data_IF_512819068720
#
_entry.id   IF_512819068720
#
_cell.length_a   1.000
_cell.length_b   1.000
_cell.length_c   1.000
_cell.angle_alpha   90.00
_cell.angle_beta   90.00
_cell.angle_gamma   90.00
#
_symmetry.space_group_name_H-M   'P 1'
#
loop_
_entity.id
_entity.type
_entity.pdbx_description
1 polymer ?
#
# COMPACT_ATOMS: atom_id res chain seq x y z
N UNK A 1 -7.66 -2.32 -2.29
CA UNK A 1 -8.01 -3.28 -1.48
C UNK A 1 -9.35 -3.72 -1.79
N UNK A 2 -10.00 -2.82 -2.43
CA UNK A 2 -11.13 -3.43 -3.61
C UNK A 2 -11.39 -4.63 -4.38
N UNK A 3 -9.78 -4.35 -5.26
CA UNK A 3 -9.38 -5.39 -6.07
C UNK A 3 -8.88 -6.58 -5.53
N UNK A 4 -8.31 -6.52 -4.48
CA UNK A 4 -7.78 -8.13 -3.79
C UNK A 4 -9.19 -8.46 -3.55
N UNK A 5 -10.55 -7.47 -2.55
CA UNK A 5 -11.37 -8.12 -2.20
C UNK A 5 -12.41 -8.73 -3.12
N UNK A 6 -12.40 -8.12 -4.37
CA UNK A 6 -13.04 -9.03 -5.45
C UNK A 6 -12.20 -9.71 -6.04
N UNK A 7 -11.14 -10.14 -6.05
CA UNK A 7 -10.00 -11.24 -6.77
C UNK A 7 -10.03 -12.72 -5.53
N UNK A 8 -10.16 -12.08 -4.47
CA UNK A 8 -10.79 -13.32 -3.45
C UNK A 8 -12.41 -13.74 -3.46
N UNK A 9 -13.28 -12.97 -3.85
CA UNK A 9 -14.36 -13.32 -3.64
C UNK A 9 -15.19 -13.86 -2.31
N UNK A 10 -15.76 -15.20 -2.33
CA UNK A 10 -15.63 -15.64 -0.67
C UNK A 10 -14.96 -15.46 0.20
N UNK A 11 -13.86 -16.31 -0.66
CA UNK A 11 -12.34 -15.79 0.24
C UNK A 11 -11.79 -14.66 0.82
N UNK A 12 -12.22 -13.92 0.40
CA UNK A 12 -11.68 -12.36 1.53
C UNK A 12 -11.86 -12.58 2.78
N UNK A 13 -13.47 -13.42 3.45
CA UNK A 13 -13.70 -13.76 4.69
C UNK A 13 -12.74 -14.31 5.58
N UNK A 14 -12.18 -15.23 5.08
CA UNK A 14 -10.60 -16.16 5.89
C UNK A 14 -8.90 -15.08 4.92
N UNK A 15 -9.56 -13.99 4.97
CA UNK A 15 -7.96 -13.39 4.61
C UNK A 15 -7.27 -13.65 5.88
N UNK A 16 -5.59 -13.58 5.13
CA UNK A 16 -4.37 -13.58 6.12
C UNK A 16 -4.03 -12.41 5.50
N UNK A 17 -3.48 -10.95 5.73
CA UNK A 17 -3.12 -9.79 5.43
C UNK A 17 -2.37 -9.77 6.45
N UNK A 18 -1.02 -9.59 5.46
CA UNK A 18 0.41 -8.44 6.01
C UNK A 18 -0.50 -7.14 5.72
N UNK A 19 0.35 -6.24 6.85
CA UNK A 19 -0.09 -4.90 6.35
C UNK A 19 1.39 -4.32 6.43
N UNK A 20 2.28 -4.10 5.39
CA UNK A 20 3.68 -3.48 5.25
C UNK A 20 3.76 -1.72 4.93
N UNK A 21 3.87 -0.95 6.50
CA UNK A 21 3.64 0.32 5.95
C UNK A 21 5.33 0.64 5.90
N UNK A 22 4.89 2.15 5.94
CA UNK A 22 6.19 3.41 5.76
C UNK A 22 7.03 3.27 7.18
N UNK A 23 6.38 3.80 8.12
CA UNK A 23 7.02 4.16 9.35
C UNK A 23 6.48 4.11 10.30
N UNK A 24 7.48 4.28 12.09
CA UNK A 24 6.78 4.54 12.79
C UNK A 24 6.51 5.68 13.78
N UNK A 25 6.75 6.93 13.03
CA UNK A 25 6.05 8.10 12.90
C UNK A 25 4.72 8.50 12.26
N UNK A 26 4.52 7.54 11.69
CA UNK A 26 2.77 7.43 10.92
C UNK A 26 2.95 8.98 9.92
N UNK A 27 3.52 8.88 9.01
CA UNK A 27 3.35 10.07 8.12
C UNK A 27 2.32 9.99 7.50
N UNK A 28 1.70 11.35 7.22
CA UNK A 28 -0.23 11.29 6.75
C UNK A 28 -0.33 10.39 5.57
N UNK A 29 0.94 10.30 4.72
CA UNK A 29 0.82 9.79 3.33
C UNK A 29 0.84 7.89 3.98
N UNK A 30 1.48 7.58 4.53
CA UNK A 30 1.25 5.98 5.61
C UNK A 30 0.06 5.67 5.42
N UNK A 31 -0.68 6.83 6.28
CA UNK A 31 -1.84 6.51 7.34
C UNK A 31 -3.19 6.59 6.29
N UNK A 32 -3.30 6.95 5.11
CA UNK A 32 -3.93 7.95 4.34
C UNK A 32 -4.30 6.20 2.91
N UNK A 33 -2.44 5.75 2.60
CA UNK A 33 -2.44 4.75 2.01
C UNK A 33 -2.94 3.28 2.67
N UNK A 34 -2.42 2.99 3.92
CA UNK A 34 -2.99 1.83 4.85
C UNK A 34 -4.19 2.02 4.82
N UNK A 35 -4.91 3.16 5.20
CA UNK A 35 -6.57 3.06 5.68
C UNK A 35 -7.45 3.09 4.31
N UNK A 36 -6.90 3.60 3.13
CA UNK A 36 -7.48 3.54 1.34
C UNK A 36 -7.58 1.92 1.32
N UNK A 37 -6.72 1.33 1.75
CA UNK A 37 -6.37 -0.06 1.10
C UNK A 37 -7.67 -0.59 2.83
N UNK A 38 -7.65 -0.68 3.71
CA UNK A 38 -8.21 -1.38 4.51
C UNK A 38 -9.89 -1.00 4.23
N UNK A 39 -10.09 0.15 4.47
CA UNK A 39 -11.66 0.61 3.48
C UNK A 39 -12.49 -0.01 1.84
N UNK A 40 -10.91 -0.30 1.47
CA UNK A 40 -10.87 -0.68 0.31
C UNK A 40 -11.62 -2.31 0.03
N UNK A 41 -11.07 -3.53 1.15
CA UNK A 41 -11.05 -3.90 1.66
C UNK A 41 -12.32 -4.71 2.91
N UNK A 42 -12.92 -3.49 3.15
CA UNK A 42 -14.22 -4.06 3.92
C UNK A 42 -13.68 -4.32 5.50
N UNK A 43 -12.66 -3.60 5.83
CA UNK A 43 -11.92 -3.55 7.44
C UNK A 43 -11.97 -2.06 8.08
N UNK A 44 -12.40 -2.46 8.94
CA UNK A 44 -13.00 -0.67 9.87
C UNK A 44 -11.44 -0.65 10.29
N UNK A 45 -11.41 0.97 9.98
CA UNK A 45 -10.26 1.60 10.14
C UNK A 45 -9.99 2.21 11.27
N UNK A 46 -11.12 1.82 12.06
CA UNK A 46 -11.27 2.61 13.67
C UNK A 46 -10.64 4.14 14.13
N UNK A 47 -9.44 4.54 14.22
CA UNK A 47 -8.90 5.81 14.24
C UNK A 47 -8.33 6.27 13.18
N UNK A 48 -8.99 6.76 12.20
CA UNK A 48 -8.97 7.70 10.53
C UNK A 48 -7.42 8.54 10.48
N UNK A 49 -6.76 8.53 11.88
CA UNK A 49 -5.42 9.53 11.76
C UNK A 49 -4.26 8.80 12.41
N UNK A 50 -4.31 7.09 12.36
CA UNK A 50 -3.50 6.42 12.11
C UNK A 50 -3.52 4.85 12.03
N UNK A 51 -2.87 4.19 11.56
CA UNK A 51 -2.80 2.63 11.38
C UNK A 51 -2.05 1.45 12.43
N UNK A 52 -2.36 0.64 12.53
CA UNK A 52 -2.31 -0.28 13.61
C UNK A 52 -3.29 -0.72 14.70
N UNK A 53 -3.90 0.35 14.81
CA UNK A 53 -5.55 0.26 15.99
C UNK A 53 -6.24 -0.65 15.67
N UNK A 54 -6.41 -1.35 13.85
CA UNK A 54 -7.65 -2.35 13.78
C UNK A 54 -7.89 -3.58 14.26
N UNK A 55 -8.62 -3.92 14.85
CA UNK A 55 -8.65 -5.02 15.61
C UNK A 55 -9.65 -6.80 14.66
N UNK A 56 -9.61 -6.41 13.67
CA UNK A 56 -10.01 -7.12 12.08
C UNK A 56 -8.54 -8.30 12.57
N UNK A 57 -9.49 -9.90 12.56
CA UNK A 57 -8.78 -11.04 12.76
C UNK A 57 -7.79 -11.26 11.47
N UNK A 58 -8.09 -11.03 10.41
CA UNK A 58 -7.56 -11.02 9.28
C UNK A 58 -6.70 -10.14 8.74
N UNK A 59 -5.83 -8.91 10.15
CA UNK A 59 -4.94 -8.55 9.90
C UNK A 59 -3.91 -9.39 10.78
N UNK A 60 -2.60 -10.07 10.39
CA UNK A 60 -1.65 -11.12 11.00
C UNK A 60 -0.93 -10.08 11.39
N UNK A 61 -0.33 -9.13 10.96
CA UNK A 61 0.97 -8.32 10.94
C UNK A 61 0.49 -6.82 10.81
N UNK A 62 1.21 -6.19 11.15
CA UNK A 62 1.78 -4.69 10.82
C UNK A 62 3.08 -4.95 11.50
N UNK A 63 3.88 -4.21 10.07
CA UNK A 63 5.56 -4.01 10.14
C UNK A 63 5.56 -2.92 9.27
N UNK A 64 6.88 -2.10 9.78
CA UNK A 64 7.31 -1.28 8.95
C UNK A 64 8.79 -1.95 7.89
N UNK A 65 8.36 -0.70 6.36
CA UNK A 65 9.44 -1.35 5.78
C UNK A 65 10.12 0.14 5.44
N UNK A 66 10.06 1.01 5.92
CA UNK A 66 11.24 2.23 5.57
C UNK A 66 10.94 2.81 4.03
N UNK A 67 9.33 2.63 3.41
CA UNK A 67 9.01 2.57 1.70
C UNK A 67 10.43 1.69 1.19
N UNK A 68 11.24 0.85 1.38
CA UNK A 68 12.04 0.43 0.30
C UNK A 68 12.44 -1.03 0.38
N UNK A 69 13.22 -1.67 -0.55
CA UNK A 69 13.19 -3.16 -0.62
C UNK A 69 13.45 -3.26 0.73
N UNK A 70 14.31 -3.73 1.25
CA UNK A 70 15.10 -4.24 2.04
C UNK A 70 14.59 -4.37 3.27
N UNK A 71 13.41 -2.89 3.70
CA UNK A 71 12.51 -2.95 4.53
C UNK A 71 11.01 -4.23 4.73
N UNK A 72 11.23 -4.15 2.98
CA UNK A 72 9.81 -4.64 2.48
C UNK A 72 9.77 -6.02 2.44
N UNK A 73 11.56 -6.49 2.86
CA UNK A 73 11.28 -8.14 2.53
C UNK A 73 11.78 -8.63 4.10
N UNK A 74 12.83 -7.22 4.92
CA UNK A 74 12.40 -7.77 6.09
C UNK A 74 11.09 -8.21 6.73
N UNK A 75 10.32 -7.04 6.69
CA UNK A 75 8.93 -6.97 7.10
C UNK A 75 8.07 -8.25 7.22
N UNK A 76 8.04 -8.51 5.28
CA UNK A 76 7.11 -9.65 5.20
C UNK A 76 8.18 -10.86 6.07
N UNK A 77 8.97 -11.42 6.03
CA UNK A 77 9.76 -12.34 6.77
C UNK A 77 9.64 -12.29 7.99
N UNK A 78 9.25 -11.07 8.76
CA UNK A 78 8.47 -11.54 10.27
C UNK A 78 7.09 -11.84 10.06
N UNK A 79 6.45 -11.39 9.40
CA UNK A 79 5.28 -11.56 8.93
C UNK A 79 4.96 -13.23 8.39
N UNK A 80 5.93 -13.45 7.75
CA UNK A 80 5.63 -14.96 7.42
C UNK A 80 6.14 -16.35 8.70
N UNK A 81 6.80 -15.30 9.32
CA UNK A 81 7.55 -16.30 10.99
C UNK A 81 6.15 -16.24 12.00
N UNK A 82 5.17 -15.28 11.72
CA UNK A 82 3.45 -15.21 12.40
C UNK A 82 2.71 -16.07 12.02
N UNK A 83 2.55 -16.11 11.19
CA UNK A 83 1.65 -17.02 10.34
C UNK A 83 2.16 -16.97 8.90
N UNK A 84 2.76 -18.16 8.00
CA UNK A 84 3.06 -18.53 7.08
C UNK A 84 2.10 -18.85 5.95
N UNK A 85 0.62 -18.72 6.24
CA UNK A 85 -0.44 -18.99 5.23
C UNK A 85 -1.36 -17.50 4.92
N UNK A 86 -0.13 -16.58 5.31
CA UNK A 86 -0.67 -15.18 4.30
C UNK A 86 -0.90 -15.15 3.29
N UNK A 87 -1.81 -14.72 3.09
CA UNK A 87 -2.17 -14.93 1.34
C UNK A 87 -2.83 -13.49 0.81
N UNK A 88 -2.63 -13.08 1.47
CA UNK A 88 -2.75 -11.05 1.21
C UNK A 88 -1.41 -10.10 1.77
N UNK A 89 -0.91 -9.36 1.00
CA UNK A 89 0.07 -8.46 1.22
C UNK A 89 -0.12 -7.27 0.77
N UNK A 90 -0.36 -5.96 1.44
CA UNK A 90 -0.89 -4.72 1.04
C UNK A 90 0.97 -3.60 1.57
N UNK A 91 1.68 -3.17 1.04
CA UNK A 91 2.45 -2.49 0.83
C UNK A 91 2.54 -0.86 0.37
N UNK A 92 3.28 -0.14 1.35
CA UNK A 92 3.15 1.54 1.49
C UNK A 92 3.44 2.01 0.24
N UNK A 93 4.47 0.84 -0.69
CA UNK A 93 4.75 1.44 -2.42
C UNK A 93 5.34 0.23 -3.23
N UNK A 94 5.79 0.86 -4.30
CA UNK A 94 6.41 -0.82 -5.27
C UNK A 94 7.78 -0.94 -4.49
N UNK A 95 8.58 -0.40 -4.29
CA UNK A 95 9.94 -1.19 -3.93
C UNK A 95 9.98 -2.01 -2.68
N UNK A 96 9.00 -1.33 -1.98
CA UNK A 96 8.74 -2.81 -0.41
C UNK A 96 7.65 -3.89 -0.86
N UNK A 97 6.98 -3.82 -2.21
CA UNK A 97 6.40 -4.68 -2.53
C UNK A 97 7.67 -5.87 -3.07
N UNK A 98 8.40 -5.49 -4.41
CA UNK A 98 9.75 -5.74 -4.60
C UNK A 98 10.06 -6.56 -3.41
N UNK A 99 10.71 -5.85 -2.44
CA UNK A 99 11.22 -6.42 -1.55
C UNK A 99 10.45 -7.69 -0.60
N UNK A 100 8.89 -7.55 -0.61
CA UNK A 100 8.21 -8.43 0.00
C UNK A 100 7.78 -10.20 -0.58
N UNK A 101 7.67 -9.60 -2.36
CA UNK A 101 8.09 -10.46 -3.18
C UNK A 101 9.43 -11.54 -3.13
N UNK A 102 10.25 -10.99 -3.31
CA UNK A 102 11.86 -12.16 -2.83
C UNK A 102 11.77 -12.84 -1.68
N UNK A 103 10.69 -12.12 -0.19
CA UNK A 103 11.03 -12.94 0.61
C UNK A 103 9.60 -13.91 0.56
N UNK A 104 8.80 -13.80 0.31
CA UNK A 104 7.58 -15.14 -0.32
C UNK A 104 8.24 -16.00 -0.99
N UNK A 105 8.90 -15.38 -2.15
CA UNK A 105 9.90 -16.65 -3.21
C UNK A 105 10.79 -17.17 -2.60
N UNK A 106 11.55 -16.74 -1.35
CA UNK A 106 12.01 -17.45 -0.45
C UNK A 106 11.27 -18.61 -0.07
N UNK A 107 10.32 -18.65 0.06
CA UNK A 107 9.63 -19.83 1.16
C UNK A 107 8.85 -20.61 0.07
N UNK A 108 8.93 -20.28 -1.60
CA UNK A 108 8.12 -21.03 -2.70
C UNK A 108 6.86 -20.34 -3.04
N UNK A 109 6.61 -18.72 -2.39
CA UNK A 109 5.00 -18.29 -2.65
C UNK A 109 5.38 -17.87 -3.79
N UNK A 110 6.41 -17.82 -4.49
CA UNK A 110 6.09 -17.00 -6.10
C UNK A 110 5.32 -17.40 -7.14
N UNK A 111 4.26 -18.61 -6.37
CA UNK A 111 3.25 -18.83 -7.47
C UNK A 111 2.37 -18.56 -7.88
N UNK A 112 1.77 -16.94 -7.30
CA UNK A 112 0.76 -16.22 -7.57
C UNK A 112 -0.21 -16.23 -6.35
N UNK A 113 -0.32 -17.50 -5.43
CA UNK A 113 -1.18 -17.77 -4.12
C UNK A 113 -1.27 -17.07 -3.22
N UNK A 114 -0.25 -15.59 -3.39
CA UNK A 114 -0.31 -14.66 -2.18
C UNK A 114 -0.64 -13.37 -3.54
N UNK A 115 -1.60 -12.35 -3.18
CA UNK A 115 -1.58 -11.52 -3.53
C UNK A 115 -1.33 -10.21 -2.60
N UNK A 116 -0.03 -9.32 -4.13
CA UNK A 116 0.58 -8.26 -3.77
C UNK A 116 -0.47 -6.98 -4.01
N UNK A 117 -0.78 -6.45 -3.22
CA UNK A 117 -1.17 -4.64 -3.73
C UNK A 117 -0.51 -3.61 -2.94
N UNK A 118 -0.23 -2.57 -3.67
CA UNK A 118 0.76 -1.51 -3.90
C UNK A 118 0.48 -0.63 -4.22
N UNK A 119 1.68 0.94 -3.72
CA UNK A 119 1.01 2.49 -4.35
C UNK A 119 2.46 2.92 -5.11
N UNK A 120 1.91 3.64 -6.24
CA UNK A 120 3.33 4.11 -6.58
C UNK A 120 2.67 4.41 -8.61
N UNK A 121 2.16 3.21 -8.67
CA UNK A 121 1.55 3.27 -10.68
C UNK A 121 2.74 3.67 -11.57
N UNK A 122 4.64 3.73 -11.14
CA UNK A 122 5.46 3.62 -11.60
C UNK A 122 5.59 2.69 -12.51
N UNK A 123 6.79 3.02 -13.58
CA UNK A 123 6.56 2.24 -14.97
C UNK A 123 7.16 0.70 -14.28
N UNK A 124 8.13 0.58 -13.31
CA UNK A 124 8.61 -0.46 -13.12
C UNK A 124 7.49 -1.31 -12.14
N UNK A 125 6.63 -0.47 -11.34
CA UNK A 125 5.60 -1.21 -10.81
C UNK A 125 4.73 -1.71 -11.89
N UNK A 126 4.35 -0.69 -12.63
CA UNK A 126 3.06 -1.42 -13.57
C UNK A 126 3.91 -2.54 -14.23
N UNK A 127 5.14 -2.83 -14.90
CA UNK A 127 6.40 -3.70 -15.44
C UNK A 127 5.97 -5.08 -14.68
N UNK A 128 6.04 -5.24 -13.55
CA UNK A 128 5.67 -5.97 -12.27
C UNK A 128 4.37 -6.41 -11.68
N UNK A 129 3.41 -5.46 -12.30
CA UNK A 129 2.14 -5.94 -12.33
C UNK A 129 1.65 -7.32 -13.43
N UNK A 130 2.43 -6.20 -14.64
CA UNK A 130 2.47 -7.61 -15.71
C UNK A 130 3.31 -8.69 -15.96
N UNK A 131 3.97 -8.60 -14.95
CA UNK A 131 4.99 -10.01 -14.54
C UNK A 131 4.61 -11.19 -13.67
N UNK A 132 2.72 -10.39 -13.06
CA UNK A 132 2.57 -11.01 -11.60
C UNK A 132 3.54 -11.20 -10.59
N UNK A 133 4.07 -10.09 -10.61
CA UNK A 133 4.91 -9.80 -8.95
C UNK A 133 4.29 -9.22 -8.16
N UNK A 134 3.71 -7.77 -8.30
CA UNK A 134 1.98 -7.59 -8.13
C UNK A 134 1.22 -7.43 -8.46
N UNK A 135 0.15 -7.81 -7.69
CA UNK A 135 -1.39 -8.03 -8.03
C UNK A 135 -2.13 -6.97 -8.78
N UNK A 136 -1.59 -5.59 -8.17
CA UNK A 136 -2.03 -4.13 -8.68
C UNK A 136 -1.35 -3.00 -7.64
N UNK A 137 -1.73 -2.33 -8.01
CA UNK A 137 -0.69 -0.43 -7.54
C UNK A 137 -1.41 0.42 -8.05
N UNK A 138 -1.88 1.42 -7.14
CA UNK A 138 -2.49 2.72 -7.39
C UNK A 138 -1.57 3.57 -7.85
N UNK A 139 -1.64 4.27 -8.65
CA UNK A 139 -0.90 5.54 -9.60
C UNK A 139 -1.16 6.57 -8.57
N UNK A 140 0.10 7.01 -8.43
CA UNK A 140 0.17 8.70 -7.82
C UNK A 140 0.53 9.53 -8.86
N UNK A 141 0.42 10.74 -9.13
CA UNK A 141 0.91 11.69 -9.38
C UNK A 141 2.15 12.45 -9.81
N UNK A 142 3.07 11.87 -9.49
CA UNK A 142 4.54 13.44 -8.59
C UNK A 142 4.32 14.23 -9.41
N UNK A 143 4.79 14.01 -10.74
CA UNK A 143 4.82 15.37 -11.92
C UNK A 143 3.77 16.13 -11.94
N UNK A 144 2.43 15.66 -12.11
CA UNK A 144 1.16 16.34 -11.79
C UNK A 144 0.86 17.44 -10.32
N UNK A 145 1.21 17.10 -9.45
CA UNK A 145 1.44 17.28 -8.17
C UNK A 145 2.32 18.36 -7.88
N UNK A 146 3.51 18.40 -8.56
CA UNK A 146 4.63 19.48 -8.67
C UNK A 146 4.09 20.31 -9.56
N UNK A 147 3.71 20.32 -10.96
CA UNK A 147 3.25 21.59 -11.90
C UNK A 147 2.15 21.91 -11.04
N UNK A 148 0.96 21.14 -10.69
CA UNK A 148 0.12 21.90 -9.93
C UNK A 148 0.37 22.91 -8.97
N UNK A 149 1.52 22.77 -7.85
CA UNK A 149 1.85 23.13 -7.07
C UNK A 149 2.47 24.12 -6.98
N UNK A 150 3.35 24.12 -8.43
CA UNK A 150 4.16 25.55 -8.74
C UNK A 150 3.52 26.59 -8.99
N UNK A 151 2.26 26.24 -10.01
CA UNK A 151 1.41 27.09 -10.29
C UNK A 151 0.13 27.45 -9.69
N UNK A 152 0.12 26.56 -8.47
CA UNK A 152 -0.98 27.45 -7.36
C UNK A 152 0.68 28.81 -6.22
N UNK A 153 1.78 28.85 -6.22
CA UNK A 153 2.37 29.20 -5.64
C UNK A 153 2.89 30.35 -7.02
N UNK A 154 2.44 30.05 -7.76
CA UNK A 154 2.73 31.51 -9.29
C UNK A 154 1.61 32.26 -8.91
N UNK A 155 0.14 32.07 -8.84
CA UNK A 155 -0.76 32.39 -8.70
C UNK A 155 -1.04 33.60 -7.32
N UNK A 156 -0.53 32.67 -6.17
CA UNK A 156 -0.93 33.29 -4.93
C UNK A 156 0.18 34.27 -5.14
N UNK A 157 1.56 34.57 -5.83
CA UNK A 157 2.41 35.01 -5.62
C UNK A 157 2.00 36.40 -6.35
N UNK A 158 1.40 36.25 -7.65
CA UNK A 158 0.80 37.59 -8.60
C UNK A 158 -0.33 38.24 -7.89
N UNK A 159 -1.12 37.29 -7.39
CA UNK A 159 -2.80 37.90 -6.60
C UNK A 159 -3.04 37.66 -5.50
N UNK A 160 -2.22 36.66 -4.79
CA UNK A 160 -2.82 36.21 -3.38
C UNK A 160 -4.19 35.09 -3.59
N UNK A 161 -4.52 34.82 -5.21
CA UNK A 161 -5.46 33.38 -4.75
C UNK A 161 -4.94 32.27 -4.50
N UNK A 162 -5.56 31.38 -3.74
CA UNK A 162 -4.88 29.82 -3.27
C UNK A 162 -6.03 29.09 -4.22
N UNK A 163 -6.04 27.30 -4.60
CA UNK A 163 -6.52 26.71 -5.16
C UNK A 163 -7.38 26.33 -3.67
N UNK A 164 -8.69 25.51 -4.40
CA UNK A 164 -9.51 25.08 -3.77
C UNK A 164 -8.94 23.69 -3.07
N UNK A 165 -9.27 23.37 -1.53
CA UNK A 165 -8.67 22.44 -1.06
C UNK A 165 -9.78 21.30 -1.51
N UNK A 166 -9.40 20.16 -2.53
CA UNK A 166 -9.85 19.42 -3.01
C UNK A 166 -9.04 17.49 -2.40
N UNK A 167 -9.94 16.95 -2.40
CA UNK A 167 -10.17 15.51 -1.55
C UNK A 167 -9.02 14.42 -2.63
N UNK A 168 -8.60 14.92 -3.78
CA UNK A 168 -7.87 14.58 -4.54
C UNK A 168 -7.34 14.89 -5.95
N UNK A 169 -6.84 13.93 -6.80
CA UNK A 169 -6.96 14.48 -8.43
C UNK A 169 -7.68 13.50 -8.89
N UNK A 170 -8.77 13.76 -9.72
CA UNK A 170 -9.88 13.24 -10.49
C UNK A 170 -9.19 12.13 -11.82
#
# INVERSE_FOLDING_TARGET
>A
GAWVAAKLGADAANAKIAMLDLNESQPSVGVLRDQGFLTGFGIDVKDVSRWGDEDDPRIICNEVTNGNEEGGRTAMEKCLQKDPDINVVYTINEPAAVGAYEALKAVGKDDGSVLIASVDGGCPGVADVERGIIGATSQQYPLLMASLGVEAIKAWAEDGSKPENTPGLD
#
